data_IF_932923954105
#
_entry.id   IF_932923954105
#
_cell.length_a   1.000
_cell.length_b   1.000
_cell.length_c   1.000
_cell.angle_alpha   90.00
_cell.angle_beta   90.00
_cell.angle_gamma   90.00
#
_symmetry.space_group_name_H-M   'P 1'
#
loop_
_entity.id
_entity.type
_entity.pdbx_description
1 polymer ?
#
# COMPACT_ATOMS: atom_id res chain seq x y z
N UNK A 1 -6.26 28.20 3.90
CA UNK A 1 -6.45 27.44 2.89
C UNK A 1 -7.35 26.27 3.73
N UNK A 2 -8.78 26.46 4.26
CA UNK A 2 -9.25 25.64 4.88
C UNK A 2 -9.48 24.17 4.95
N UNK A 3 -8.87 23.47 5.77
CA UNK A 3 -9.27 22.10 5.85
C UNK A 3 -10.92 21.43 5.92
N UNK A 4 -11.41 20.85 4.58
CA UNK A 4 -12.57 20.31 4.70
C UNK A 4 -13.25 19.66 6.09
N UNK A 5 -14.32 20.06 6.24
CA UNK A 5 -14.34 19.42 7.75
C UNK A 5 -14.28 18.16 8.07
N UNK A 6 -14.46 17.06 7.25
CA UNK A 6 -14.67 15.67 7.47
C UNK A 6 -13.12 15.63 7.66
N UNK A 7 -11.62 16.14 7.30
CA UNK A 7 -10.54 15.90 7.88
C UNK A 7 -10.30 16.69 9.04
N UNK A 8 -10.57 17.94 9.14
CA UNK A 8 -10.47 18.48 10.78
C UNK A 8 -11.30 16.94 12.00
N UNK A 9 -12.66 16.46 11.49
CA UNK A 9 -13.36 15.30 12.13
C UNK A 9 -11.81 14.06 12.34
N UNK A 10 -11.55 13.63 11.03
CA UNK A 10 -10.77 12.85 11.39
C UNK A 10 -9.72 12.87 12.06
N UNK A 11 -8.74 14.28 12.03
CA UNK A 11 -7.53 14.54 12.46
C UNK A 11 -8.20 14.62 14.37
N UNK A 12 -9.25 14.86 14.48
CA UNK A 12 -9.51 14.98 15.92
C UNK A 12 -9.75 13.48 16.56
N UNK A 13 -10.49 13.06 16.13
CA UNK A 13 -10.63 11.64 16.11
C UNK A 13 -9.26 10.82 16.39
N UNK A 14 -8.27 10.91 15.07
CA UNK A 14 -7.32 10.71 15.55
C UNK A 14 -6.45 10.67 16.45
N UNK A 15 -6.63 12.38 17.11
CA UNK A 15 -5.98 11.94 18.72
C UNK A 15 -6.94 12.03 19.77
N UNK A 16 -7.97 11.60 19.84
CA UNK A 16 -8.67 10.67 20.77
C UNK A 16 -8.07 9.37 20.61
N UNK A 17 -8.04 8.30 19.39
CA UNK A 17 -7.58 7.09 19.23
C UNK A 17 -6.56 6.83 19.91
N UNK A 18 -5.44 7.87 19.74
CA UNK A 18 -4.45 7.67 20.44
C UNK A 18 -4.24 7.08 21.59
N UNK A 19 -5.02 7.76 22.80
CA UNK A 19 -5.54 6.91 23.69
C UNK A 19 -5.45 5.56 23.96
N UNK A 20 -6.32 4.98 23.04
CA UNK A 20 -6.20 3.60 22.63
C UNK A 20 -5.43 3.09 21.75
N UNK A 21 -4.27 3.16 21.44
CA UNK A 21 -3.67 2.85 20.20
C UNK A 21 -3.04 1.49 20.86
N UNK A 22 -2.51 1.85 22.51
CA UNK A 22 -1.95 0.45 22.91
C UNK A 22 -2.74 -0.51 22.93
N UNK A 23 -4.03 -0.37 23.66
CA UNK A 23 -4.99 -1.36 23.42
C UNK A 23 -5.23 -2.00 22.16
N UNK A 24 -5.38 -1.26 21.03
CA UNK A 24 -5.47 -1.69 20.04
C UNK A 24 -4.28 -2.88 19.55
N UNK A 25 -3.34 -2.03 19.60
CA UNK A 25 -2.19 -2.63 19.54
C UNK A 25 -1.90 -4.25 19.83
N UNK A 26 -2.12 -4.27 21.30
CA UNK A 26 -2.41 -5.51 22.22
C UNK A 26 -3.60 -6.69 22.12
N UNK A 27 -4.56 -5.98 21.37
CA UNK A 27 -5.74 -6.87 21.08
C UNK A 27 -4.93 -7.30 19.36
N UNK A 28 -4.54 -6.71 18.35
CA UNK A 28 -3.92 -7.41 17.25
C UNK A 28 -2.88 -8.33 17.50
N UNK A 29 -2.29 -8.05 18.39
CA UNK A 29 -0.96 -8.98 18.63
C UNK A 29 -1.88 -10.40 19.41
N UNK A 30 -2.68 -10.17 20.51
CA UNK A 30 -3.27 -11.40 20.94
C UNK A 30 -3.85 -12.12 19.89
N UNK A 31 -3.94 -12.02 18.44
CA UNK A 31 -4.80 -11.92 17.14
C UNK A 31 -3.91 -12.08 16.27
N UNK A 32 -2.30 -12.17 16.23
CA UNK A 32 -1.60 -12.90 15.41
C UNK A 32 -1.19 -11.87 14.31
N UNK A 33 -1.76 -10.55 14.32
CA UNK A 33 -1.84 -9.56 13.40
C UNK A 33 -0.69 -8.30 13.47
N UNK A 34 0.04 -8.57 14.67
CA UNK A 34 1.37 -7.90 14.82
C UNK A 34 2.52 -8.71 15.60
N UNK A 35 3.93 -7.55 15.18
CA UNK A 35 4.80 -8.65 15.99
C UNK A 35 4.96 -7.67 17.32
N UNK A 36 5.10 -8.48 17.93
CA UNK A 36 5.43 -7.96 19.22
C UNK A 36 6.93 -7.29 19.42
N UNK A 37 8.15 -7.04 19.08
CA UNK A 37 9.33 -7.28 18.95
C UNK A 37 9.15 -5.97 18.27
N UNK A 38 8.68 -6.05 17.02
CA UNK A 38 8.44 -4.80 16.29
C UNK A 38 7.37 -3.69 16.60
N UNK A 39 6.98 -3.40 17.52
CA UNK A 39 5.52 -2.65 18.29
C UNK A 39 6.17 -1.45 18.02
N UNK A 40 7.46 -0.97 18.61
CA UNK A 40 7.50 0.59 18.65
C UNK A 40 7.57 0.94 17.06
N UNK A 41 7.83 0.40 15.87
CA UNK A 41 7.30 1.05 14.40
C UNK A 41 6.10 1.48 14.51
N UNK A 42 5.13 1.06 14.58
CA UNK A 42 3.47 1.53 14.70
C UNK A 42 3.46 2.38 15.49
N UNK A 43 4.46 2.80 16.18
CA UNK A 43 4.64 4.10 17.20
C UNK A 43 5.04 5.57 16.77
N UNK A 44 5.61 4.75 15.48
CA UNK A 44 6.20 6.08 14.53
C UNK A 44 7.98 5.95 14.93
N UNK A 45 8.12 4.98 15.44
CA UNK A 45 9.83 4.86 15.87
C UNK A 45 10.52 4.32 14.44
N UNK A 46 11.43 4.64 14.08
CA UNK A 46 12.50 3.95 13.27
C UNK A 46 13.49 3.94 13.86
N UNK A 47 13.87 2.81 12.96
CA UNK A 47 15.14 1.91 13.53
C UNK A 47 16.47 2.02 12.33
N UNK A 48 16.22 3.40 11.91
CA UNK A 48 17.35 3.32 10.89
C UNK A 48 18.32 4.41 10.65
N UNK A 49 19.43 4.29 11.22
CA UNK A 49 20.50 4.84 11.59
C UNK A 49 21.14 5.79 11.00
N UNK A 50 21.02 6.03 9.40
CA UNK A 50 21.35 6.87 8.53
C UNK A 50 20.61 7.67 8.49
N UNK A 51 20.87 8.87 8.74
CA UNK A 51 19.97 9.63 8.69
C UNK A 51 20.25 11.01 7.22
N UNK A 52 21.63 11.04 6.52
CA UNK A 52 21.63 11.54 5.50
C UNK A 52 21.30 10.75 3.98
N UNK A 53 20.98 9.92 4.17
CA UNK A 53 20.62 9.46 2.87
C UNK A 53 18.58 9.60 2.73
N UNK A 54 19.10 9.83 1.29
CA UNK A 54 17.47 10.57 0.74
C UNK A 54 17.18 9.08 0.47
N UNK A 55 15.25 8.93 0.69
CA UNK A 55 14.76 7.70 0.64
C UNK A 55 13.58 8.18 -0.63
N UNK A 56 13.72 7.17 -1.36
CA UNK A 56 11.95 7.05 -1.53
C UNK A 56 11.62 6.00 -1.35
N UNK A 57 10.58 6.23 -0.47
CA UNK A 57 9.16 6.04 0.33
C UNK A 57 8.29 4.99 -0.31
N UNK A 58 7.91 3.84 -0.54
CA UNK A 58 6.72 3.15 -1.20
C UNK A 58 6.26 3.02 0.35
N UNK A 59 4.47 2.82 0.23
CA UNK A 59 3.36 2.34 0.82
C UNK A 59 2.92 1.21 0.59
N UNK A 60 2.90 -0.05 0.85
CA UNK A 60 2.13 -1.35 0.11
C UNK A 60 1.61 -1.84 1.26
N UNK A 61 0.31 -1.53 1.47
CA UNK A 61 0.00 -2.60 2.85
C UNK A 61 -0.26 -4.26 2.60
N UNK A 62 -0.82 -4.60 1.74
CA UNK A 62 -0.19 -5.91 1.34
C UNK A 62 0.17 -6.82 0.78
N UNK A 63 0.37 -8.29 0.32
CA UNK A 63 1.19 -9.42 -0.03
C UNK A 63 1.07 -8.67 -1.62
N UNK A 64 0.16 -8.17 -2.11
CA UNK A 64 -0.59 -7.92 -3.60
C UNK A 64 0.17 -7.02 -4.00
N UNK A 65 -0.04 -5.93 -3.46
CA UNK A 65 0.86 -4.79 -3.72
C UNK A 65 2.48 -4.84 -3.45
N UNK A 66 3.18 -5.24 -2.36
CA UNK A 66 3.90 -5.70 -2.27
C UNK A 66 4.57 -6.47 -3.53
N UNK A 67 4.43 -7.03 -4.28
CA UNK A 67 4.75 -8.07 -5.60
C UNK A 67 4.81 -7.31 -6.44
N UNK A 68 3.67 -5.72 -6.45
CA UNK A 68 3.15 -4.45 -7.80
C UNK A 68 4.50 -4.35 -7.65
N UNK A 69 4.72 -3.82 -7.11
CA UNK A 69 6.15 -2.40 -6.77
C UNK A 69 7.42 -3.25 -7.16
N UNK A 70 7.14 -4.54 -7.08
CA UNK A 70 8.91 -5.23 -7.01
C UNK A 70 9.81 -4.84 -8.05
N UNK A 71 9.01 -4.37 -9.28
CA UNK A 71 10.04 -4.56 -10.59
C UNK A 71 10.20 -3.30 -10.76
N UNK A 72 9.83 -2.19 -10.57
CA UNK A 72 9.75 -0.98 -9.98
C UNK A 72 10.91 -0.49 -8.94
N UNK A 73 11.06 -1.00 -7.66
CA UNK A 73 12.02 -0.85 -6.65
C UNK A 73 13.36 -1.27 -7.40
N UNK A 74 13.15 -2.38 -7.58
CA UNK A 74 14.25 -3.13 -8.86
C UNK A 74 15.31 -2.56 -9.81
N UNK A 75 14.15 -1.46 -10.36
CA UNK A 75 14.91 -0.49 -11.21
C UNK A 75 15.26 0.65 -11.12
N UNK A 76 14.84 1.21 -9.81
CA UNK A 76 15.17 2.14 -8.78
C UNK A 76 16.65 1.82 -8.21
N UNK A 77 16.48 0.79 -8.20
CA UNK A 77 17.85 -0.26 -7.09
C UNK A 77 18.82 0.21 -7.97
N UNK A 78 18.68 -0.60 -9.25
CA UNK A 78 19.87 -0.24 -10.23
C UNK A 78 20.17 1.33 -10.62
N UNK A 79 19.16 1.83 -10.01
CA UNK A 79 19.51 3.62 -10.36
C UNK A 79 19.92 4.20 -9.02
N UNK A 80 20.79 3.44 -8.29
CA UNK A 80 21.28 3.62 -7.01
C UNK A 80 20.50 4.64 -6.02
N UNK A 81 19.04 4.25 -6.35
CA UNK A 81 18.34 5.07 -5.14
C UNK A 81 18.10 4.25 -3.75
N UNK A 82 17.92 5.22 -2.64
CA UNK A 82 18.10 4.24 -1.27
C UNK A 82 16.21 4.15 -1.56
N UNK A 83 16.07 3.12 -0.81
CA UNK A 83 14.33 2.64 -1.15
C UNK A 83 14.21 1.73 0.58
N UNK A 84 12.76 2.91 1.20
CA UNK A 84 12.32 1.99 2.21
C UNK A 84 10.83 1.82 1.64
N UNK A 85 10.35 0.36 2.24
CA UNK A 85 9.73 0.01 2.33
C UNK A 85 8.23 -0.22 3.37
N UNK A 86 7.47 0.47 3.50
CA UNK A 86 6.10 0.26 4.50
C UNK A 86 5.14 -0.86 4.32
N UNK A 87 4.86 -1.61 5.31
CA UNK A 87 3.34 -2.55 5.10
C UNK A 87 2.78 -2.89 5.94
N UNK A 88 1.19 -3.13 5.82
CA UNK A 88 0.72 -3.11 6.94
C UNK A 88 0.52 -4.61 7.88
N UNK A 89 0.74 -5.79 7.05
CA UNK A 89 0.42 -6.93 7.40
C UNK A 89 1.46 -7.44 7.74
N UNK A 90 1.96 -8.94 8.52
CA UNK A 90 2.95 -10.12 9.20
C UNK A 90 2.77 -10.60 8.06
N UNK A 91 1.69 -10.97 7.08
CA UNK A 91 2.17 -11.49 5.52
C UNK A 91 3.58 -11.01 4.86
N UNK A 92 2.85 -9.31 4.66
CA UNK A 92 3.66 -8.28 3.83
C UNK A 92 5.02 -8.46 4.28
N UNK A 93 5.45 -8.32 5.42
CA UNK A 93 6.41 -8.12 6.14
C UNK A 93 7.40 -9.55 6.04
N UNK A 94 6.77 -10.82 6.43
CA UNK A 94 7.69 -12.05 5.77
C UNK A 94 7.79 -12.14 4.67
N UNK A 95 7.02 -11.71 3.46
CA UNK A 95 7.41 -11.86 2.42
C UNK A 95 8.68 -10.86 1.94
N UNK A 96 8.49 -9.52 2.40
CA UNK A 96 9.37 -8.93 2.22
C UNK A 96 10.71 -9.47 2.25
N UNK A 97 11.25 -10.13 3.22
CA UNK A 97 12.30 -10.77 3.76
C UNK A 97 12.95 -11.57 3.03
N UNK A 98 11.99 -12.01 1.80
CA UNK A 98 11.95 -13.05 1.20
C UNK A 98 12.48 -12.65 -0.31
N UNK A 99 11.71 -11.63 -0.63
CA UNK A 99 11.77 -10.86 -2.00
C UNK A 99 12.31 -9.70 -2.75
N UNK A 100 12.93 -8.89 -1.58
CA UNK A 100 13.95 -7.61 -1.70
C UNK A 100 15.05 -7.99 -1.10
N UNK A 101 16.10 -7.39 -1.72
CA UNK A 101 17.94 -8.08 -1.21
C UNK A 101 17.37 -6.70 0.50
N UNK A 102 18.63 -6.70 0.43
CA UNK A 102 19.17 -6.15 2.51
C UNK A 102 19.03 -4.83 2.52
N UNK A 103 19.43 -4.19 1.39
CA UNK A 103 19.58 -2.78 0.70
C UNK A 103 18.25 -1.86 1.54
N UNK A 104 17.40 -2.96 0.73
CA UNK A 104 16.09 -1.79 1.11
C UNK A 104 15.60 -2.06 2.27
N UNK A 105 15.37 -0.64 2.83
CA UNK A 105 14.80 -1.12 4.36
C UNK A 105 12.92 -0.95 4.08
N UNK A 106 12.63 -2.01 5.64
CA UNK A 106 11.67 -2.28 5.44
C UNK A 106 10.90 -2.15 7.12
N UNK A 107 9.81 -1.23 7.15
CA UNK A 107 9.12 -0.94 8.40
C UNK A 107 8.07 -1.30 8.63
N UNK A 108 7.20 -1.54 9.73
CA UNK A 108 5.89 -1.31 9.34
C UNK A 108 5.14 0.08 9.58
N UNK A 109 3.98 0.36 8.89
CA UNK A 109 3.86 1.77 9.01
C UNK A 109 3.27 2.45 10.20
N UNK A 110 3.26 3.26 10.69
CA UNK A 110 2.82 3.87 11.70
C UNK A 110 1.12 4.03 11.66
N UNK A 111 0.34 3.77 12.93
CA UNK A 111 -1.05 4.42 12.82
C UNK A 111 -1.09 5.57 12.20
N UNK A 112 -1.94 5.61 11.55
CA UNK A 112 -2.30 7.02 11.11
C UNK A 112 -3.12 8.38 12.22
N UNK A 113 -1.96 8.53 12.99
CA UNK A 113 -2.10 9.50 13.97
C UNK A 113 -1.07 10.66 13.59
N UNK A 114 -1.49 11.94 13.93
CA UNK A 114 -0.42 12.84 13.64
C UNK A 114 0.54 12.85 14.55
N UNK A 115 0.78 11.97 15.77
CA UNK A 115 2.39 11.92 16.35
C UNK A 115 3.28 11.28 15.78
N UNK A 116 2.26 10.03 15.56
CA UNK A 116 3.31 8.67 15.19
C UNK A 116 3.72 9.42 13.70
N UNK A 117 2.74 9.83 12.96
CA UNK A 117 3.17 10.21 11.19
C UNK A 117 4.07 11.39 11.27
N UNK A 118 3.99 12.26 12.54
CA UNK A 118 5.52 13.55 12.67
C UNK A 118 6.44 12.49 12.68
N UNK A 119 6.54 11.72 13.54
CA UNK A 119 7.86 11.27 14.38
C UNK A 119 8.67 10.35 13.28
N UNK A 120 7.61 9.33 12.59
CA UNK A 120 8.28 8.49 11.26
C UNK A 120 8.67 9.68 10.24
N UNK A 121 8.32 10.80 9.95
CA UNK A 121 8.61 11.40 8.85
C UNK A 121 9.80 12.75 9.11
N UNK A 122 9.83 12.71 10.37
CA UNK A 122 11.21 13.91 10.85
C UNK A 122 12.09 12.92 11.40
N UNK A 123 12.41 11.42 11.24
CA UNK A 123 13.45 10.41 11.11
C UNK A 123 13.80 10.52 9.83
N UNK A 124 13.58 10.02 9.02
CA UNK A 124 13.66 10.17 7.48
C UNK A 124 13.68 11.44 6.40
N UNK A 125 14.43 11.57 5.46
CA UNK A 125 14.92 12.36 4.83
C UNK A 125 14.18 11.60 3.34
N UNK A 126 12.90 11.70 2.76
CA UNK A 126 12.18 10.96 2.09
C UNK A 126 12.25 12.28 0.87
N UNK A 127 12.45 11.78 -0.21
CA UNK A 127 12.56 12.79 -1.05
C UNK A 127 11.00 12.40 -1.86
N UNK A 128 10.47 11.37 -2.10
CA UNK A 128 9.43 10.64 -2.96
C UNK A 128 8.59 9.92 -2.33
N UNK A 129 7.50 10.01 -2.33
CA UNK A 129 6.80 9.04 -1.36
C UNK A 129 5.21 8.15 -2.22
N UNK A 130 5.35 6.88 -2.54
CA UNK A 130 4.78 6.38 -3.49
C UNK A 130 3.56 6.04 -2.39
N UNK A 131 2.83 5.69 -2.64
CA UNK A 131 1.50 5.41 -2.27
C UNK A 131 0.98 3.96 -3.41
N UNK A 132 0.49 2.98 -2.71
CA UNK A 132 -0.04 2.13 -3.74
C UNK A 132 -1.64 1.65 -3.52
N UNK A 133 -2.65 1.29 -4.68
CA UNK A 133 -3.43 1.07 -4.48
C UNK A 133 -4.55 2.12 -4.12
N UNK A 134 -5.21 1.50 -2.99
CA UNK A 134 -6.15 2.14 -2.00
C UNK A 134 -5.73 2.99 -0.95
N UNK A 135 -4.78 3.13 -0.55
CA UNK A 135 -3.55 3.52 0.77
C UNK A 135 -4.02 5.18 0.77
N UNK A 136 -5.38 5.77 1.26
CA UNK A 136 -5.23 7.44 1.18
C UNK A 136 -5.45 7.37 3.01
N UNK A 137 -3.91 7.27 3.13
CA UNK A 137 -3.47 7.64 4.83
C UNK A 137 -3.88 9.47 5.02
N UNK A 138 -5.19 9.94 5.31
CA UNK A 138 -4.98 11.37 5.65
C UNK A 138 -3.93 12.37 6.30
N UNK A 139 -3.42 11.70 7.91
CA UNK A 139 -2.41 12.34 8.35
C UNK A 139 -1.34 12.05 7.44
N UNK A 140 -0.72 10.97 7.40
CA UNK A 140 0.46 10.99 6.11
C UNK A 140 0.66 12.09 5.11
N UNK A 141 -0.58 11.91 4.12
CA UNK A 141 -0.87 12.70 3.11
C UNK A 141 -0.54 14.58 3.75
N UNK A 142 -0.80 14.85 4.93
CA UNK A 142 -0.88 16.30 4.94
C UNK A 142 -0.41 16.35 5.56
N UNK A 143 0.94 15.76 6.21
CA UNK A 143 2.18 15.25 7.05
C UNK A 143 2.90 15.80 5.62
N UNK A 144 3.43 14.69 4.44
CA UNK A 144 3.95 15.11 3.17
C UNK A 144 3.94 15.99 3.00
N UNK A 145 2.53 16.84 2.37
CA UNK A 145 2.18 18.34 2.02
C UNK A 145 3.35 18.97 2.72
N UNK A 146 2.93 19.42 3.83
CA UNK A 146 3.60 20.50 4.75
C UNK A 146 4.79 20.29 4.75
N UNK A 147 5.48 19.14 4.62
CA UNK A 147 7.23 18.80 4.22
C UNK A 147 7.54 19.02 2.88
N UNK A 148 6.37 19.45 2.12
CA UNK A 148 6.65 19.25 0.51
C UNK A 148 7.60 17.77 -0.04
N UNK A 149 7.08 16.75 0.54
CA UNK A 149 7.45 15.76 -0.11
C UNK A 149 6.29 15.91 -1.09
N UNK A 150 7.11 15.14 -2.49
CA UNK A 150 6.00 14.57 -3.62
C UNK A 150 5.68 13.01 -3.02
N UNK A 151 3.79 13.63 -3.34
CA UNK A 151 3.33 12.24 -3.15
C UNK A 151 2.78 11.56 -5.01
N UNK A 152 3.00 10.15 -4.88
CA UNK A 152 2.71 9.78 -5.80
C UNK A 152 1.25 8.66 -5.71
N UNK A 153 0.32 8.25 -5.90
CA UNK A 153 -0.31 7.04 -5.86
C UNK A 153 -0.50 6.02 -7.00
N UNK A 154 0.04 5.43 -7.31
CA UNK A 154 0.01 4.20 -7.96
C UNK A 154 -0.48 3.16 -8.21
N UNK A 155 -1.20 2.52 -9.05
CA UNK A 155 -2.21 1.47 -9.26
C UNK A 155 -3.62 1.64 -8.15
N UNK A 156 -3.80 3.44 -8.38
CA UNK A 156 -5.29 3.45 -8.12
C UNK A 156 -5.86 2.57 -8.18
N UNK A 157 -6.75 2.24 -7.16
CA UNK A 157 -7.69 1.19 -7.66
C UNK A 157 -9.27 1.40 -6.20
N UNK A 158 -10.25 1.99 -6.71
CA UNK A 158 -11.24 2.51 -5.78
C UNK A 158 -12.75 1.56 -6.10
N UNK A 159 -13.41 0.89 -5.48
CA UNK A 159 -14.25 0.01 -5.19
C UNK A 159 -15.57 1.08 -5.38
N UNK A 160 -16.94 0.21 -5.93
CA UNK A 160 -17.76 1.10 -5.36
C UNK A 160 -18.46 1.23 -4.45
N UNK A 161 -18.62 0.82 -3.36
CA UNK A 161 -18.61 1.04 -1.97
C UNK A 161 -17.95 2.46 -1.27
N UNK A 162 -16.01 2.20 -2.12
CA UNK A 162 -15.57 3.46 -1.58
C UNK A 162 -15.89 4.68 -2.18
N UNK A 163 -16.42 4.67 -3.44
CA UNK A 163 -17.16 5.78 -4.20
C UNK A 163 -18.39 6.29 -3.96
N UNK A 164 -19.48 5.46 -3.58
CA UNK A 164 -20.22 6.09 -2.48
C UNK A 164 -19.82 6.56 -1.42
N UNK A 165 -19.35 5.89 -0.56
CA UNK A 165 -18.85 6.48 0.92
C UNK A 165 -17.75 7.83 0.67
N UNK A 166 -16.85 8.06 -0.27
CA UNK A 166 -15.76 9.61 -0.64
C UNK A 166 -17.05 10.34 -1.01
N UNK A 167 -17.84 9.71 -1.89
CA UNK A 167 -18.95 11.04 -2.68
C UNK A 167 -19.69 11.73 -1.41
N UNK A 168 -19.71 11.09 -0.16
CA UNK A 168 -20.38 12.09 0.92
C UNK A 168 -18.83 13.25 1.38
N UNK A 169 -17.96 12.87 1.66
CA UNK A 169 -17.11 13.50 1.76
C UNK A 169 -16.13 14.13 0.65
N UNK A 170 -16.83 14.47 -0.81
CA UNK A 170 -16.21 14.98 -1.93
C UNK A 170 -15.31 16.05 -1.79
N UNK A 171 -15.47 16.40 -0.91
CA UNK A 171 -14.91 18.32 -0.31
C UNK A 171 -13.23 17.43 0.25
N UNK A 172 -13.57 16.61 0.53
CA UNK A 172 -12.20 16.06 1.50
C UNK A 172 -11.17 15.38 0.85
N UNK A 173 -12.17 14.82 -0.23
CA UNK A 173 -11.24 13.70 -0.96
C UNK A 173 -10.24 14.71 -1.91
N UNK A 174 -11.02 15.53 -2.69
CA UNK A 174 -10.85 16.60 -3.30
C UNK A 174 -9.45 17.20 -3.05
N UNK A 175 -8.86 17.56 -1.75
CA UNK A 175 -8.12 18.19 -0.91
C UNK A 175 -7.40 17.37 -1.04
N UNK A 176 -7.33 15.68 -0.16
CA UNK A 176 -6.68 14.65 0.13
C UNK A 176 -5.70 14.38 -1.18
N UNK A 177 -6.29 14.29 -2.18
CA UNK A 177 -6.20 13.47 -3.78
C UNK A 177 -5.28 15.21 -4.62
N UNK A 178 -5.66 16.23 -4.17
CA UNK A 178 -4.56 17.73 -4.51
C UNK A 178 -3.39 17.83 -3.75
N UNK A 179 -3.20 16.55 -2.77
CA UNK A 179 -1.65 16.32 -2.45
C UNK A 179 -0.92 15.90 -2.77
N UNK A 180 -1.18 14.96 -4.03
CA UNK A 180 -0.79 13.41 -5.02
C UNK A 180 -0.34 14.98 -6.21
N UNK A 181 1.07 14.56 -6.36
CA UNK A 181 1.44 15.25 -7.87
C UNK A 181 0.92 14.58 -8.94
N UNK A 182 1.04 13.14 -8.66
CA UNK A 182 0.72 12.31 -9.67
C UNK A 182 -0.21 11.43 -9.19
N UNK A 183 -1.25 10.65 -9.80
CA UNK A 183 -2.17 9.40 -9.52
C UNK A 183 -2.06 8.91 -11.19
N UNK A 184 -1.72 7.29 -10.92
CA UNK A 184 -2.07 6.30 -11.92
C UNK A 184 -3.20 5.21 -11.70
N UNK A 185 -4.13 5.62 -12.05
CA UNK A 185 -5.33 4.38 -12.13
C UNK A 185 -4.95 2.99 -12.74
N UNK A 186 -5.71 1.79 -11.74
CA UNK A 186 -5.21 0.76 -12.49
C UNK A 186 -6.20 0.35 -13.46
N UNK A 187 -7.48 0.74 -13.79
CA UNK A 187 -8.20 0.87 -15.09
C UNK A 187 -9.13 2.20 -15.47
N UNK A 188 -9.69 1.95 -16.27
CA UNK A 188 -10.54 2.88 -17.32
C UNK A 188 -11.32 3.60 -16.22
N UNK A 189 -12.28 2.72 -15.47
CA UNK A 189 -13.38 3.35 -14.62
C UNK A 189 -12.78 3.50 -13.37
N UNK A 190 -11.97 3.85 -12.71
CA UNK A 190 -11.37 4.48 -11.76
C UNK A 190 -10.63 5.98 -12.23
N UNK A 191 -10.06 6.03 -13.88
CA UNK A 191 -9.53 6.89 -14.29
C UNK A 191 -10.80 8.18 -14.90
N UNK A 192 -11.80 7.46 -15.15
CA UNK A 192 -12.94 8.25 -15.60
C UNK A 192 -13.43 8.99 -14.37
N UNK A 193 -13.50 8.15 -12.94
CA UNK A 193 -13.92 8.89 -11.68
C UNK A 193 -13.23 9.70 -11.68
N UNK A 194 -11.55 10.00 -11.37
CA UNK A 194 -10.79 11.14 -11.04
C UNK A 194 -11.02 12.07 -11.86
N UNK A 195 -11.14 11.47 -13.48
CA UNK A 195 -11.76 13.04 -14.38
C UNK A 195 -12.91 13.10 -14.13
N UNK A 196 -14.04 12.63 -13.91
CA UNK A 196 -15.37 13.14 -13.36
C UNK A 196 -15.25 13.82 -11.96
N UNK A 197 -14.15 14.40 -11.30
CA UNK A 197 -13.80 14.48 -9.78
C UNK A 197 -12.82 15.91 -10.48
N UNK A 198 -12.50 15.91 -12.00
CA UNK A 198 -11.87 17.42 -12.01
C UNK A 198 -10.47 16.98 -11.24
N UNK A 199 -9.49 16.10 -11.92
CA UNK A 199 -8.50 15.80 -11.37
C UNK A 199 -7.78 15.86 -12.60
N UNK A 200 -7.09 16.55 -12.78
CA UNK A 200 -5.92 16.86 -14.07
C UNK A 200 -4.47 15.68 -13.96
N UNK A 201 -3.72 15.94 -13.24
CA UNK A 201 -2.67 15.42 -12.91
C UNK A 201 -3.14 13.70 -12.65
N UNK A 202 -3.37 13.13 -13.88
CA UNK A 202 -3.68 11.65 -13.69
C UNK A 202 -3.37 10.95 -15.22
N UNK A 203 -2.94 9.79 -15.10
CA UNK A 203 -2.68 9.25 -16.38
C UNK A 203 -2.70 7.87 -16.26
N UNK A 204 -3.58 7.16 -17.41
CA UNK A 204 -3.73 5.74 -17.06
C UNK A 204 -2.11 4.89 -18.25
N UNK A 205 -1.73 4.23 -16.80
CA UNK A 205 -0.72 3.55 -17.97
C UNK A 205 -0.92 1.95 -17.83
N UNK A 206 -2.10 1.35 -17.54
CA UNK A 206 -2.36 0.11 -17.38
C UNK A 206 -2.25 -0.14 -15.52
N UNK A 207 -2.36 -1.75 -15.60
CA UNK A 207 -2.37 -2.56 -14.14
C UNK A 207 -0.87 -2.64 -13.70
N UNK A 208 -0.12 -2.16 -12.79
CA UNK A 208 1.47 -2.51 -12.94
C UNK A 208 1.64 -3.96 -12.23
N UNK A 209 0.58 -4.54 -11.72
CA UNK A 209 0.31 -6.16 -11.83
C UNK A 209 0.74 -6.77 -12.84
N UNK A 210 0.84 -6.37 -14.63
CA UNK A 210 0.91 -7.01 -15.60
C UNK A 210 2.50 -6.82 -15.64
N UNK A 211 3.37 -6.37 -14.59
CA UNK A 211 4.94 -6.39 -15.13
C UNK A 211 5.16 -6.88 -14.21
N UNK A 212 4.28 -7.77 -12.77
CA UNK A 212 5.06 -8.51 -12.42
C UNK A 212 5.97 -9.40 -13.15
N UNK A 213 7.11 -10.20 -12.31
CA UNK A 213 7.83 -11.20 -12.82
C UNK A 213 7.10 -12.64 -12.91
N UNK A 214 7.46 -13.61 -14.05
CA UNK A 214 6.65 -15.07 -14.02
C UNK A 214 7.10 -15.43 -12.74
N UNK A 215 6.54 -16.22 -11.79
CA UNK A 215 6.68 -17.24 -10.43
C UNK A 215 7.72 -18.40 -11.41
N UNK A 216 8.73 -18.40 -10.49
CA UNK A 216 9.33 -19.50 -10.80
C UNK A 216 8.88 -20.74 -10.50
N UNK A 217 9.28 -21.92 -11.81
CA UNK A 217 8.34 -22.74 -11.92
C UNK A 217 9.26 -23.88 -11.26
N UNK A 218 8.69 -24.51 -10.32
CA UNK A 218 9.90 -25.76 -9.81
C UNK A 218 9.77 -27.12 -11.13
N UNK A 219 10.22 -26.79 -12.14
CA UNK A 219 10.65 -27.98 -13.27
C UNK A 219 10.18 -29.01 -12.58
N UNK A 220 10.92 -29.74 -12.11
CA UNK A 220 10.18 -31.21 -11.17
C UNK A 220 9.27 -31.24 -10.74
N UNK A 221 7.95 -30.63 -9.73
CA UNK A 221 7.18 -30.67 -9.72
C UNK A 221 5.93 -30.48 -10.78
N UNK A 222 6.47 -29.61 -11.44
CA UNK A 222 5.48 -29.58 -12.54
C UNK A 222 5.59 -30.69 -13.46
N UNK A 223 6.88 -31.49 -13.82
CA UNK A 223 7.23 -32.58 -14.71
C UNK A 223 6.32 -33.60 -14.07
N UNK A 224 6.26 -34.30 -12.86
CA UNK A 224 5.02 -34.49 -12.13
C UNK A 224 3.89 -34.85 -12.06
N UNK A 225 2.87 -33.36 -12.07
CA UNK A 225 2.12 -32.06 -12.50
C UNK A 225 1.57 -33.28 -13.83
N UNK A 226 2.42 -32.95 -14.72
CA UNK A 226 2.31 -33.20 -16.47
C UNK A 226 1.94 -34.52 -16.48
N UNK A 227 2.75 -35.35 -15.70
CA UNK A 227 2.47 -36.32 -15.93
C UNK A 227 1.04 -37.15 -15.34
N UNK A 228 0.59 -36.70 -14.20
CA UNK A 228 -0.40 -36.50 -13.57
C UNK A 228 -1.43 -36.82 -14.48
N UNK A 229 -1.81 -35.86 -15.27
CA UNK A 229 -2.74 -35.16 -15.91
C UNK A 229 -2.55 -35.13 -17.71
N UNK A 230 -1.62 -35.95 -18.06
CA UNK A 230 -1.24 -36.29 -19.50
C UNK A 230 -2.85 -36.66 -19.70
N UNK A 231 -3.29 -36.34 -20.75
CA UNK A 231 -4.28 -37.58 -21.83
C UNK A 231 -5.63 -36.78 -21.14
N UNK A 232 -6.21 -35.51 -19.76
CA UNK A 232 -7.24 -35.46 -18.99
C UNK A 232 -7.44 -34.02 -19.67
N UNK A 233 -8.93 -34.18 -20.02
CA UNK A 233 -9.39 -32.24 -20.08
C UNK A 233 -8.98 -31.75 -18.68
N UNK A 234 -8.52 -30.68 -18.11
CA UNK A 234 -8.31 -30.32 -17.35
C UNK A 234 -9.26 -28.73 -17.27
N UNK A 235 -10.14 -28.69 -15.76
CA UNK A 235 -10.67 -27.35 -15.31
C UNK A 235 -9.47 -26.94 -14.03
N UNK A 236 -9.39 -25.72 -14.12
CA UNK A 236 -8.94 -25.42 -12.68
C UNK A 236 -9.74 -24.19 -12.10
N UNK A 237 -10.12 -24.15 -11.34
CA UNK A 237 -10.67 -23.30 -10.58
C UNK A 237 -9.55 -22.97 -9.16
N UNK A 238 -9.67 -21.81 -9.40
CA UNK A 238 -8.73 -21.14 -8.54
C UNK A 238 -9.82 -20.20 -7.48
N UNK A 239 -9.06 -20.03 -5.91
CA UNK A 239 -9.95 -18.98 -5.57
C UNK A 239 -11.46 -18.89 -5.23
N UNK A 240 -12.07 -20.15 -5.55
CA UNK A 240 -13.18 -19.58 -5.88
C UNK A 240 -14.05 -19.36 -4.06
N UNK A 241 -15.10 -18.71 -4.47
CA UNK A 241 -16.13 -18.43 -3.54
C UNK A 241 -17.31 -19.45 -3.37
N UNK A 242 -17.95 -19.54 -2.23
CA UNK A 242 -19.29 -20.47 -2.05
C UNK A 242 -20.42 -20.02 -2.87
N UNK A 243 -20.74 -21.11 -3.72
CA UNK A 243 -21.60 -21.41 -4.83
C UNK A 243 -20.60 -21.20 -6.38
N UNK A 244 -19.83 -20.45 -6.50
CA UNK A 244 -19.05 -20.87 -7.32
C UNK A 244 -18.46 -22.20 -8.03
N UNK A 245 -18.18 -23.01 -7.37
CA UNK A 245 -18.36 -24.60 -7.45
C UNK A 245 -19.25 -25.34 -8.73
N UNK A 246 -20.71 -24.95 -7.94
CA UNK A 246 -21.79 -25.34 -8.33
C UNK A 246 -21.84 -25.15 -9.46
N UNK A 247 -21.75 -23.86 -9.79
CA UNK A 247 -21.38 -23.54 -11.70
C UNK A 247 -20.39 -23.79 -11.97
N UNK A 248 -19.44 -24.48 -11.92
CA UNK A 248 -18.37 -25.26 -12.43
C UNK A 248 -18.67 -26.36 -12.73
N UNK A 249 -19.36 -27.19 -11.89
CA UNK A 249 -19.96 -28.25 -12.20
C UNK A 249 -20.79 -28.85 -12.46
N UNK A 250 -21.99 -28.07 -12.85
CA UNK A 250 -23.05 -27.93 -13.67
C UNK A 250 -23.38 -28.05 -15.01
#
# INVERSE_FOLDING_TARGET
MFNPFFIIIYRSFSYFLNLFTWLIFIIRSLRKKEEWIRKKERFGVVNIEDKADKYIWFHAASVGELLSIRPLVQKLLNEHYNIIITTTTVSSANLFKKVFPSNVKHQYIPYDIPKYTKRFLNRLNIELAIFVESEIWPNFIIECKKRNIPLFLINARFSDKSFKFWGYARRSLYYLLGSFEFIIPQNTKTYNWFKNLGYENIEFLGNIKHDAQKLEINKYKLEILKKSISNKKIILAVSTHHGEEEVIFS
#
